data_IF_417764960926
#
_entry.id   IF_417764960926
#
_cell.length_a   1.000
_cell.length_b   1.000
_cell.length_c   1.000
_cell.angle_alpha   90.00
_cell.angle_beta   90.00
_cell.angle_gamma   90.00
#
_symmetry.space_group_name_H-M   'P 1'
#
loop_
_entity.id
_entity.type
_entity.pdbx_description
1 polymer ?
#
# COMPACT_ATOMS: atom_id res chain seq x y z
N UNK A 1 -21.79 23.41 -24.05
CA UNK A 1 -21.93 21.99 -23.77
C UNK A 1 -20.25 21.08 -23.97
N UNK A 2 -19.50 21.86 -24.51
CA UNK A 2 -18.11 20.89 -24.57
C UNK A 2 -17.73 21.32 -23.41
N UNK A 3 -17.33 22.04 -22.45
CA UNK A 3 -17.09 22.04 -21.33
C UNK A 3 -16.97 20.98 -20.18
N UNK A 4 -18.51 20.68 -20.16
CA UNK A 4 -18.76 19.65 -19.21
C UNK A 4 -18.52 18.13 -19.86
N UNK A 5 -18.59 17.97 -20.74
CA UNK A 5 -17.25 16.81 -21.00
C UNK A 5 -16.29 16.56 -20.87
N UNK A 6 -15.37 17.80 -20.86
CA UNK A 6 -14.18 17.65 -20.84
C UNK A 6 -13.87 17.36 -19.48
N UNK A 7 -14.69 18.15 -18.67
CA UNK A 7 -14.11 17.99 -16.86
C UNK A 7 -14.54 16.34 -16.35
N UNK A 8 -16.02 15.82 -17.44
CA UNK A 8 -15.94 14.68 -16.74
C UNK A 8 -14.29 13.47 -17.39
N UNK A 9 -14.58 14.05 -18.62
CA UNK A 9 -13.37 13.09 -19.24
C UNK A 9 -11.91 13.39 -17.99
N UNK A 10 -11.79 14.42 -17.33
CA UNK A 10 -10.30 14.73 -17.03
C UNK A 10 -10.94 14.17 -15.53
N UNK A 11 -11.77 13.99 -15.00
CA UNK A 11 -12.18 13.65 -13.60
C UNK A 11 -12.37 11.72 -13.99
N UNK A 12 -12.56 11.31 -15.22
CA UNK A 12 -12.47 10.35 -14.86
C UNK A 12 -11.25 9.68 -14.96
N UNK A 13 -10.04 9.65 -16.29
CA UNK A 13 -8.75 10.13 -16.34
C UNK A 13 -7.86 10.08 -14.69
N UNK A 14 -8.38 11.15 -14.17
CA UNK A 14 -7.09 11.45 -13.12
C UNK A 14 -8.04 10.31 -12.10
N UNK A 15 -9.26 9.58 -11.97
CA UNK A 15 -9.96 8.89 -10.74
C UNK A 15 -9.47 7.24 -11.44
N UNK A 16 -9.23 6.59 -12.78
CA UNK A 16 -8.96 5.25 -13.10
C UNK A 16 -7.26 5.41 -13.13
N UNK A 17 -6.70 6.86 -13.18
CA UNK A 17 -4.95 6.49 -13.10
C UNK A 17 -4.90 6.29 -11.94
N UNK A 18 -5.54 7.00 -10.77
CA UNK A 18 -5.14 6.93 -9.55
C UNK A 18 -5.76 5.47 -8.96
N UNK A 19 -6.80 4.66 -9.63
CA UNK A 19 -7.19 3.53 -9.19
C UNK A 19 -5.85 2.34 -10.08
N UNK A 20 -5.46 2.76 -11.31
CA UNK A 20 -4.80 1.91 -11.66
C UNK A 20 -3.21 1.97 -10.88
N UNK A 21 -2.95 3.09 -10.45
CA UNK A 21 -1.51 3.01 -9.18
C UNK A 21 -1.88 2.13 -8.13
N UNK A 22 -3.32 1.60 -7.78
CA UNK A 22 -3.58 1.59 -6.71
C UNK A 22 -3.31 -0.16 -7.01
N UNK A 23 -3.30 -0.78 -7.97
CA UNK A 23 -3.78 -1.84 -8.59
C UNK A 23 -1.64 -2.37 -8.78
N UNK A 24 -1.37 -1.45 -9.66
CA UNK A 24 -0.18 -2.10 -9.94
C UNK A 24 1.29 -1.92 -8.89
N UNK A 25 0.37 -0.91 -8.18
CA UNK A 25 1.59 -0.79 -6.39
C UNK A 25 0.63 -1.45 -5.40
N UNK A 26 0.58 -2.17 -4.87
CA UNK A 26 -0.72 -2.70 -3.69
C UNK A 26 0.26 -2.90 -2.47
N UNK A 27 1.40 -2.66 -2.33
CA UNK A 27 2.09 -2.14 -1.52
C UNK A 27 3.07 -0.78 -1.04
N UNK A 28 2.44 -0.41 -0.16
CA UNK A 28 3.24 0.75 0.39
C UNK A 28 4.88 0.45 1.80
N UNK A 29 5.65 1.18 1.33
CA UNK A 29 6.24 0.87 2.71
C UNK A 29 5.78 1.17 4.08
N UNK A 30 6.52 0.55 5.26
CA UNK A 30 5.77 0.71 6.30
C UNK A 30 6.77 1.70 6.89
N UNK A 31 5.54 2.75 7.24
CA UNK A 31 5.95 4.34 8.00
C UNK A 31 7.04 4.36 9.65
N UNK A 32 6.60 2.94 9.63
CA UNK A 32 7.48 2.66 10.94
C UNK A 32 9.09 2.14 10.59
N UNK A 33 9.01 2.00 9.94
CA UNK A 33 10.65 1.50 9.59
C UNK A 33 10.55 1.56 8.21
N UNK A 34 10.46 2.50 7.42
CA UNK A 34 10.64 2.63 6.43
C UNK A 34 10.86 1.83 5.27
N UNK A 35 10.29 0.85 5.26
CA UNK A 35 10.73 -0.33 4.06
C UNK A 35 11.48 -1.44 4.70
N UNK A 36 12.26 -1.37 6.11
CA UNK A 36 13.71 -1.79 6.08
C UNK A 36 13.14 -3.25 6.80
N UNK A 37 11.99 -3.25 7.61
CA UNK A 37 11.60 -4.58 8.08
C UNK A 37 11.67 -4.58 9.29
N UNK A 38 12.83 -3.66 9.51
CA UNK A 38 12.98 -4.05 11.35
C UNK A 38 13.56 -2.60 11.79
N UNK A 39 14.18 -1.82 12.85
CA UNK A 39 14.85 -1.00 13.61
C UNK A 39 15.90 -1.00 13.29
N UNK A 40 16.49 -0.18 12.60
CA UNK A 40 18.50 0.08 12.77
C UNK A 40 18.71 0.72 13.99
N UNK A 41 19.67 -0.33 14.35
CA UNK A 41 20.72 0.35 15.41
C UNK A 41 21.83 0.33 15.32
N UNK A 42 22.28 1.01 16.03
CA UNK A 42 24.31 1.27 16.05
C UNK A 42 24.90 0.72 16.81
N UNK A 43 25.74 -0.08 17.03
CA UNK A 43 26.70 -0.59 18.01
C UNK A 43 27.79 0.04 18.39
N UNK A 44 28.14 -0.42 19.31
CA UNK A 44 29.29 0.98 20.51
C UNK A 44 30.02 1.30 19.80
N UNK A 45 30.45 0.81 18.19
CA UNK A 45 31.95 1.47 17.47
C UNK A 45 30.59 1.62 16.33
N UNK A 46 29.61 2.53 16.36
CA UNK A 46 29.01 3.20 15.54
C UNK A 46 28.53 2.38 14.06
N UNK A 47 28.92 1.47 13.99
CA UNK A 47 27.96 0.52 12.78
C UNK A 47 26.78 0.17 13.04
N UNK A 48 25.95 0.34 11.69
CA UNK A 48 24.80 0.42 11.16
C UNK A 48 24.71 -1.53 11.55
N UNK A 49 23.43 -1.57 12.35
CA UNK A 49 23.27 -3.29 13.12
C UNK A 49 21.58 -3.12 12.56
N UNK A 50 21.62 -4.93 12.55
CA UNK A 50 19.65 -4.95 12.31
C UNK A 50 19.52 -5.23 13.58
N UNK A 51 18.15 -4.06 14.04
CA UNK A 51 17.81 -4.64 15.67
C UNK A 51 16.80 -5.36 15.16
N UNK A 52 16.19 -5.05 16.26
CA UNK A 52 14.58 -6.14 16.27
C UNK A 52 13.57 -5.45 15.58
N UNK A 53 13.09 -6.78 15.08
CA UNK A 53 11.85 -6.68 14.10
C UNK A 53 11.10 -5.98 13.84
N UNK A 54 10.19 -5.03 13.15
CA UNK A 54 9.13 -4.34 13.13
C UNK A 54 7.99 -4.81 13.62
N UNK A 55 7.10 -4.74 14.66
CA UNK A 55 5.85 -5.21 14.74
C UNK A 55 4.93 -5.17 14.48
N UNK A 56 4.82 -3.27 13.47
CA UNK A 56 3.85 -3.39 12.67
C UNK A 56 3.77 -4.00 11.59
N UNK A 57 4.95 -4.35 10.67
CA UNK A 57 4.78 -5.04 9.06
C UNK A 57 5.61 -6.50 9.91
N UNK A 58 5.18 -7.21 10.41
CA UNK A 58 6.02 -7.95 11.05
C UNK A 58 6.86 -8.80 10.54
N UNK A 59 8.38 -7.71 10.71
CA UNK A 59 9.35 -7.77 9.77
C UNK A 59 9.65 -7.75 7.79
N UNK A 60 8.06 -7.60 7.64
CA UNK A 60 8.00 -7.39 5.85
C UNK A 60 8.79 -6.05 5.45
N UNK A 61 8.49 -5.32 6.29
CA UNK A 61 9.11 -3.56 5.33
C UNK A 61 7.78 -3.33 4.53
N UNK A 62 6.72 -3.91 4.00
CA UNK A 62 5.37 -3.62 3.43
C UNK A 62 4.18 -3.57 4.01
N UNK A 63 3.30 -2.64 4.00
CA UNK A 63 1.71 -2.57 4.17
C UNK A 63 1.26 -2.24 3.40
N UNK A 64 0.22 -3.51 3.00
CA UNK A 64 -1.18 -3.24 1.97
C UNK A 64 -1.79 -1.95 2.31
N UNK A 65 -1.79 -1.66 0.20
CA UNK A 65 -2.58 -0.35 0.23
C UNK A 65 -4.19 -1.00 0.42
N UNK A 66 -4.92 0.20 0.44
CA UNK A 66 -6.74 0.66 0.20
C UNK A 66 -7.06 -0.33 -0.21
N UNK A 67 -6.68 -0.05 -1.93
CA UNK A 67 -7.04 -0.79 -2.98
C UNK A 67 -6.83 -2.03 -2.92
N UNK A 68 -6.01 -2.98 -2.44
CA UNK A 68 -5.71 -4.29 -2.57
C UNK A 68 -6.59 -5.05 -1.12
N UNK A 69 -6.41 -3.87 -0.32
CA UNK A 69 -7.21 -4.67 1.04
C UNK A 69 -8.92 -4.51 0.64
N UNK A 70 -9.37 -3.53 -0.12
CA UNK A 70 -10.54 -3.85 -0.61
C UNK A 70 -10.57 -5.27 -1.09
N UNK A 71 -10.16 -5.01 -2.38
CA UNK A 71 -10.33 -6.48 -2.90
C UNK A 71 -10.00 -7.55 -2.25
N UNK A 72 -9.40 -7.52 -1.64
CA UNK A 72 -8.95 -9.11 -0.79
C UNK A 72 -10.66 -9.08 0.40
N UNK A 73 -11.11 -7.67 0.73
CA UNK A 73 -12.38 -8.00 1.43
C UNK A 73 -13.61 -8.61 0.51
N UNK A 74 -13.85 -7.90 -0.76
CA UNK A 74 -14.84 -8.31 -1.63
C UNK A 74 -14.64 -9.72 -2.31
N UNK A 75 -13.54 -9.98 -2.67
CA UNK A 75 -13.47 -11.24 -3.14
C UNK A 75 -13.34 -12.51 -1.74
N UNK A 76 -13.19 -11.66 -0.49
CA UNK A 76 -13.80 -12.54 0.74
C UNK A 76 -15.44 -12.90 0.62
N UNK A 77 -15.65 -11.71 0.49
CA UNK A 77 -17.07 -11.81 0.66
C UNK A 77 -17.39 -12.67 -0.20
N UNK A 78 -17.59 -12.23 -1.51
CA UNK A 78 -18.07 -12.98 -2.71
C UNK A 78 -18.00 -14.31 -2.41
N UNK A 79 -16.86 -15.17 -2.27
CA UNK A 79 -16.34 -16.54 -1.98
C UNK A 79 -17.41 -17.04 -0.64
N UNK A 80 -17.63 -16.41 0.15
CA UNK A 80 -18.93 -16.54 1.42
C UNK A 80 -20.18 -16.90 1.16
N UNK A 81 -20.47 -15.55 -0.29
CA UNK A 81 -21.53 -15.85 -0.19
C UNK A 81 -22.19 -16.35 -1.35
N UNK A 82 -20.99 -17.25 -2.06
CA UNK A 82 -21.05 -18.01 -3.35
C UNK A 82 -21.00 -19.67 -2.26
N UNK A 83 -21.55 -19.90 -1.51
CA UNK A 83 -20.99 -21.23 -0.66
C UNK A 83 -22.42 -21.32 0.18
#
# INVERSE_FOLDING_TARGET
MTPILLAIACLLLVTFGYVSVCVASPFGTCRKCHGFGFAMTTDRKGRPKRGKNCRRCKGHGKRIRVGRWLYNRAAHTYRQGTR
#
